data_IF_666127258729
#
_entry.id   IF_666127258729
#
_cell.length_a   1.000
_cell.length_b   1.000
_cell.length_c   1.000
_cell.angle_alpha   90.00
_cell.angle_beta   90.00
_cell.angle_gamma   90.00
#
_symmetry.space_group_name_H-M   'P 1'
#
loop_
_entity.id
_entity.type
_entity.pdbx_description
1 polymer ?
2 polymer ?
3 polymer ?
4 water ?
#
# COMPACT_ATOMS: atom_id res chain seq x y z
N UNK A 1 6.23 22.67 1.94
CA UNK A 1 7.04 22.57 0.68
C UNK A 1 6.21 22.45 -0.61
N UNK A 2 6.95 22.20 -1.70
CA UNK A 2 6.43 22.03 -3.03
C UNK A 2 5.43 20.90 -3.07
N UNK A 3 4.31 21.13 -3.75
CA UNK A 3 3.26 20.13 -3.85
C UNK A 3 3.17 19.59 -5.27
N UNK A 4 2.99 18.28 -5.41
CA UNK A 4 2.82 17.62 -6.71
C UNK A 4 1.51 16.89 -6.65
N UNK A 5 0.54 17.33 -7.43
CA UNK A 5 -0.78 16.71 -7.41
C UNK A 5 -1.05 15.89 -8.66
N UNK A 6 -1.29 14.58 -8.55
CA UNK A 6 -1.58 13.78 -9.76
C UNK A 6 -3.05 13.71 -10.05
N UNK A 7 -3.46 13.61 -11.31
CA UNK A 7 -4.88 13.45 -11.62
C UNK A 7 -4.97 12.49 -12.78
N UNK A 8 -5.95 11.54 -12.74
CA UNK A 8 -6.89 11.43 -11.62
C UNK A 8 -6.15 10.55 -10.63
N UNK A 9 -6.67 10.44 -9.41
CA UNK A 9 -6.02 9.58 -8.47
C UNK A 9 -6.23 8.10 -8.88
N UNK A 10 -7.36 7.80 -9.50
CA UNK A 10 -7.67 6.43 -9.93
C UNK A 10 -8.28 6.52 -11.33
N UNK A 11 -8.11 5.49 -12.14
CA UNK A 11 -8.59 5.58 -13.51
C UNK A 11 -8.88 4.20 -14.01
N UNK A 12 -10.02 4.00 -14.66
CA UNK A 12 -10.32 2.66 -15.20
C UNK A 12 -10.12 2.65 -16.71
N UNK A 13 -9.70 1.53 -17.27
CA UNK A 13 -9.44 1.48 -18.69
C UNK A 13 -9.39 0.06 -19.19
N UNK A 14 -9.33 -0.11 -20.50
CA UNK A 14 -9.26 -1.45 -21.05
C UNK A 14 -8.05 -1.55 -21.95
N UNK A 15 -7.59 -2.77 -22.21
CA UNK A 15 -6.47 -3.03 -23.08
C UNK A 15 -6.77 -2.33 -24.42
N UNK A 16 -5.78 -1.61 -24.95
CA UNK A 16 -5.97 -0.90 -26.19
C UNK A 16 -6.35 0.55 -25.95
N UNK A 17 -6.78 0.94 -24.76
CA UNK A 17 -7.11 2.35 -24.63
C UNK A 17 -5.87 3.29 -24.61
N UNK A 18 -6.14 4.59 -24.76
CA UNK A 18 -5.13 5.60 -24.69
C UNK A 18 -5.46 6.29 -23.39
N UNK A 19 -4.51 6.40 -22.48
CA UNK A 19 -4.80 7.10 -21.26
C UNK A 19 -3.79 8.19 -21.03
N UNK A 20 -4.15 9.19 -20.24
CA UNK A 20 -3.18 10.19 -20.00
C UNK A 20 -3.38 10.54 -18.56
N UNK A 21 -2.26 10.65 -17.84
CA UNK A 21 -2.22 10.94 -16.42
C UNK A 21 -1.54 12.30 -16.34
N UNK A 22 -2.00 13.17 -15.47
CA UNK A 22 -1.34 14.46 -15.40
C UNK A 22 -0.79 14.77 -14.00
N UNK A 23 0.23 15.61 -13.92
CA UNK A 23 0.86 15.93 -12.64
C UNK A 23 1.12 17.43 -12.63
N UNK A 24 0.66 18.12 -11.61
CA UNK A 24 0.80 19.57 -11.52
C UNK A 24 1.60 19.94 -10.29
N UNK A 25 2.56 20.85 -10.46
CA UNK A 25 3.39 21.26 -9.35
C UNK A 25 2.99 22.65 -8.83
N UNK A 26 3.13 22.86 -7.53
CA UNK A 26 2.75 24.15 -6.93
C UNK A 26 3.65 25.33 -7.32
N UNK A 27 4.88 25.04 -7.73
CA UNK A 27 5.87 26.04 -8.18
C UNK A 27 6.53 25.35 -9.39
N UNK A 28 7.11 26.12 -10.30
CA UNK A 28 7.73 25.53 -11.48
C UNK A 28 8.94 24.67 -11.18
N UNK A 29 9.01 23.51 -11.81
CA UNK A 29 10.12 22.57 -11.61
C UNK A 29 10.91 22.40 -12.91
N UNK A 30 10.79 23.36 -13.83
CA UNK A 30 11.46 23.30 -15.11
C UNK A 30 11.16 21.97 -15.76
N UNK A 31 12.15 21.24 -16.29
CA UNK A 31 11.89 19.94 -16.91
C UNK A 31 12.30 18.77 -15.99
N UNK A 32 12.62 19.07 -14.72
CA UNK A 32 13.12 18.03 -13.82
C UNK A 32 11.99 17.19 -13.21
N UNK A 33 11.45 16.32 -14.03
CA UNK A 33 10.33 15.52 -13.62
C UNK A 33 10.42 14.15 -14.22
N UNK A 34 10.10 13.15 -13.43
CA UNK A 34 10.21 11.79 -13.94
C UNK A 34 8.91 11.03 -13.72
N UNK A 35 8.61 10.07 -14.61
CA UNK A 35 7.43 9.23 -14.44
C UNK A 35 7.84 7.80 -14.21
N UNK A 36 7.09 7.12 -13.35
CA UNK A 36 7.37 5.70 -13.04
C UNK A 36 6.09 4.89 -13.05
N UNK A 37 6.26 3.61 -13.32
CA UNK A 37 5.14 2.69 -13.30
C UNK A 37 5.52 1.67 -12.21
N UNK A 38 4.60 1.35 -11.33
CA UNK A 38 4.91 0.36 -10.29
C UNK A 38 3.83 -0.69 -10.27
N UNK A 39 4.23 -1.92 -10.50
CA UNK A 39 3.31 -3.02 -10.49
C UNK A 39 3.26 -3.56 -9.08
N UNK A 40 2.13 -4.15 -8.69
CA UNK A 40 2.05 -4.68 -7.33
C UNK A 40 3.24 -5.59 -6.99
N UNK A 41 3.72 -5.47 -5.75
CA UNK A 41 4.86 -6.27 -5.30
C UNK A 41 6.23 -5.95 -5.88
N UNK A 42 6.33 -4.97 -6.77
CA UNK A 42 7.61 -4.64 -7.38
C UNK A 42 8.03 -3.19 -7.12
N UNK A 43 9.30 -2.87 -7.36
CA UNK A 43 9.76 -1.49 -7.17
C UNK A 43 9.27 -0.60 -8.33
N UNK A 44 9.26 0.70 -8.14
CA UNK A 44 8.81 1.54 -9.26
C UNK A 44 9.80 1.36 -10.43
N UNK A 45 9.36 1.53 -11.68
CA UNK A 45 10.28 1.41 -12.81
C UNK A 45 10.20 2.73 -13.58
N UNK A 46 11.37 3.28 -13.89
CA UNK A 46 11.50 4.54 -14.63
C UNK A 46 10.95 4.40 -16.06
N UNK A 47 10.07 5.29 -16.46
CA UNK A 47 9.51 5.29 -17.83
C UNK A 47 10.07 6.47 -18.59
N UNK A 48 9.95 7.67 -18.02
CA UNK A 48 10.30 8.95 -18.65
C UNK A 48 11.11 9.77 -17.67
N UNK A 49 12.24 10.30 -18.12
CA UNK A 49 13.09 11.19 -17.31
C UNK A 49 13.17 12.56 -17.97
N UNK A 50 13.45 13.58 -17.17
CA UNK A 50 13.59 14.93 -17.71
C UNK A 50 12.33 15.32 -18.49
N UNK A 51 11.14 15.07 -17.91
CA UNK A 51 9.80 15.39 -18.48
C UNK A 51 9.38 14.70 -19.77
N UNK A 52 10.31 14.50 -20.69
CA UNK A 52 9.88 13.89 -21.92
C UNK A 52 10.82 12.88 -22.54
N UNK A 53 12.01 12.63 -21.96
CA UNK A 53 12.93 11.67 -22.60
C UNK A 53 12.52 10.23 -22.30
N UNK A 54 12.52 9.37 -23.33
CA UNK A 54 12.12 8.01 -23.14
C UNK A 54 13.27 7.24 -22.56
N UNK A 55 13.07 6.59 -21.43
CA UNK A 55 14.14 5.82 -20.80
C UNK A 55 14.45 4.62 -21.66
N UNK A 56 15.73 4.27 -21.73
CA UNK A 56 16.20 3.17 -22.53
C UNK A 56 15.56 1.82 -22.16
N UNK A 57 14.99 1.14 -23.16
CA UNK A 57 14.40 -0.14 -22.91
C UNK A 57 12.93 -0.03 -22.55
N UNK A 58 12.43 1.21 -22.47
CA UNK A 58 11.03 1.41 -22.16
C UNK A 58 10.24 1.46 -23.48
N UNK A 59 9.13 0.73 -23.55
CA UNK A 59 8.33 0.71 -24.80
C UNK A 59 7.82 2.05 -25.27
N UNK A 60 7.83 2.21 -26.59
CA UNK A 60 7.46 3.48 -27.21
C UNK A 60 6.02 3.93 -26.99
N UNK A 61 5.12 3.07 -26.56
CA UNK A 61 3.75 3.57 -26.29
C UNK A 61 3.73 4.58 -25.15
N UNK A 62 4.82 4.68 -24.40
CA UNK A 62 4.83 5.63 -23.28
C UNK A 62 5.38 6.94 -23.74
N UNK A 63 4.71 8.01 -23.37
CA UNK A 63 5.18 9.30 -23.78
C UNK A 63 4.99 10.35 -22.69
N UNK A 64 5.95 11.24 -22.56
CA UNK A 64 5.77 12.30 -21.58
C UNK A 64 5.98 13.68 -22.18
N UNK A 65 5.16 14.66 -21.78
CA UNK A 65 5.31 16.03 -22.25
C UNK A 65 5.04 17.04 -21.11
N UNK A 66 5.31 18.32 -21.39
CA UNK A 66 5.11 19.38 -20.42
C UNK A 66 6.40 19.84 -19.76
N UNK A 67 6.34 21.01 -19.09
CA UNK A 67 7.46 21.61 -18.35
C UNK A 67 6.87 22.68 -17.40
N UNK A 68 7.64 23.20 -16.44
CA UNK A 68 7.07 24.21 -15.55
C UNK A 68 6.19 23.63 -14.44
N UNK A 69 4.87 23.76 -14.56
CA UNK A 69 3.98 23.26 -13.54
C UNK A 69 3.00 22.21 -13.99
N UNK A 70 2.99 21.88 -15.26
CA UNK A 70 2.04 20.89 -15.72
C UNK A 70 2.64 19.83 -16.63
N UNK A 71 2.51 18.56 -16.26
CA UNK A 71 3.09 17.47 -17.02
C UNK A 71 2.05 16.39 -17.23
N UNK A 72 2.25 15.63 -18.29
CA UNK A 72 1.36 14.56 -18.66
C UNK A 72 2.15 13.35 -19.18
N UNK A 73 1.64 12.18 -18.84
CA UNK A 73 2.19 10.90 -19.27
C UNK A 73 1.05 10.29 -20.11
N UNK A 74 1.32 9.84 -21.30
CA UNK A 74 0.24 9.20 -21.96
C UNK A 74 0.73 7.86 -22.41
N UNK A 75 -0.12 6.87 -22.31
CA UNK A 75 0.21 5.55 -22.76
C UNK A 75 -0.74 5.49 -23.95
N UNK A 76 -0.20 5.29 -25.15
CA UNK A 76 -1.05 5.35 -26.33
C UNK A 76 -1.93 4.12 -26.54
N UNK A 77 -1.39 2.92 -26.31
CA UNK A 77 -2.16 1.68 -26.44
C UNK A 77 -1.91 0.83 -25.19
N UNK A 78 -2.78 0.96 -24.18
CA UNK A 78 -2.63 0.20 -22.93
C UNK A 78 -2.49 -1.29 -23.09
N UNK A 79 -1.44 -1.87 -22.49
CA UNK A 79 -1.20 -3.31 -22.54
C UNK A 79 -1.53 -3.88 -21.13
N UNK A 80 -1.75 -5.21 -20.99
CA UNK A 80 -2.09 -5.77 -19.67
C UNK A 80 -1.11 -5.42 -18.54
N UNK A 81 0.18 -5.37 -18.82
CA UNK A 81 1.15 -5.01 -17.82
C UNK A 81 1.05 -3.56 -17.35
N UNK A 82 0.20 -2.74 -17.98
CA UNK A 82 0.09 -1.34 -17.61
C UNK A 82 -0.95 -1.07 -16.53
N UNK A 83 -1.64 -2.13 -16.10
CA UNK A 83 -2.65 -1.99 -15.07
C UNK A 83 -1.72 -1.92 -13.87
N UNK A 84 -1.65 -0.75 -13.28
CA UNK A 84 -0.67 -0.56 -12.23
C UNK A 84 -0.87 0.80 -11.67
N UNK A 85 0.06 1.23 -10.83
CA UNK A 85 0.01 2.58 -10.23
C UNK A 85 1.19 3.39 -10.80
N UNK A 86 0.91 4.61 -11.23
CA UNK A 86 1.92 5.47 -11.80
C UNK A 86 2.24 6.63 -10.88
N UNK A 87 3.51 7.00 -10.84
CA UNK A 87 3.90 8.14 -10.01
C UNK A 87 4.74 9.16 -10.74
N UNK A 88 4.59 10.44 -10.43
CA UNK A 88 5.50 11.43 -11.03
C UNK A 88 6.41 11.86 -9.87
N UNK A 89 7.63 12.33 -10.18
CA UNK A 89 8.61 12.81 -9.19
C UNK A 89 9.31 14.06 -9.70
N UNK A 90 9.39 15.04 -8.84
CA UNK A 90 9.99 16.31 -9.14
C UNK A 90 11.44 16.22 -8.58
N UNK A 91 12.45 16.72 -9.33
CA UNK A 91 13.85 16.73 -8.88
C UNK A 91 14.55 18.10 -9.02
N UNK A 92 13.75 19.14 -9.04
CA UNK A 92 14.26 20.52 -9.16
C UNK A 92 14.57 21.14 -7.80
N UNK A 93 13.74 20.81 -6.79
CA UNK A 93 13.87 21.32 -5.43
C UNK A 93 13.94 20.19 -4.42
N UNK A 94 14.71 20.39 -3.33
CA UNK A 94 14.78 19.40 -2.27
C UNK A 94 13.67 19.80 -1.32
N UNK A 95 12.94 18.83 -0.80
CA UNK A 95 13.11 17.39 -1.06
C UNK A 95 12.50 17.07 -2.44
N UNK A 96 13.02 16.01 -3.06
CA UNK A 96 12.61 15.50 -4.37
C UNK A 96 11.25 14.78 -4.36
N UNK A 97 10.17 15.51 -4.14
CA UNK A 97 8.79 15.00 -4.07
C UNK A 97 8.20 14.04 -5.09
N UNK A 98 7.32 13.20 -4.60
CA UNK A 98 6.58 12.28 -5.43
C UNK A 98 5.13 12.70 -5.40
N UNK A 99 4.41 12.45 -6.49
CA UNK A 99 2.98 12.72 -6.50
C UNK A 99 2.25 11.60 -5.72
N UNK A 100 0.94 11.73 -5.54
CA UNK A 100 0.16 10.75 -4.76
C UNK A 100 -0.08 9.47 -5.48
N UNK A 101 0.25 9.43 -6.76
CA UNK A 101 0.02 8.19 -7.50
C UNK A 101 -1.34 8.10 -8.22
N UNK A 102 -1.40 7.40 -9.34
CA UNK A 102 -2.68 7.19 -9.94
C UNK A 102 -2.75 5.72 -10.30
N UNK A 103 -3.79 5.06 -9.79
CA UNK A 103 -4.04 3.63 -9.97
C UNK A 103 -4.79 3.41 -11.29
N UNK A 104 -4.31 2.51 -12.12
CA UNK A 104 -4.99 2.28 -13.37
C UNK A 104 -5.47 0.85 -13.25
N UNK A 105 -6.79 0.62 -13.30
CA UNK A 105 -7.32 -0.73 -13.17
C UNK A 105 -8.29 -1.14 -14.33
N UNK A 106 -8.61 -2.42 -14.43
CA UNK A 106 -9.45 -2.96 -15.49
C UNK A 106 -10.87 -2.40 -15.40
N UNK A 107 -11.36 -1.72 -16.43
CA UNK A 107 -12.72 -1.18 -16.38
C UNK A 107 -13.73 -2.32 -16.53
N UNK A 108 -14.88 -2.18 -15.90
CA UNK A 108 -15.96 -3.15 -16.01
C UNK A 108 -17.17 -2.35 -15.59
N UNK A 109 -18.42 -2.86 -15.73
CA UNK A 109 -19.67 -2.16 -15.42
C UNK A 109 -19.77 -1.90 -13.91
N UNK A 110 -20.32 -0.85 -13.62
CA UNK A 110 -20.50 -0.52 -12.24
C UNK A 110 -21.26 -1.64 -11.53
N UNK A 111 -20.79 -1.99 -10.33
CA UNK A 111 -21.43 -3.01 -9.53
C UNK A 111 -21.43 -2.55 -8.09
N UNK A 112 -22.62 -2.49 -7.50
CA UNK A 112 -22.77 -2.07 -6.10
C UNK A 112 -22.30 -3.20 -5.22
N UNK A 113 -21.85 -2.88 -4.02
CA UNK A 113 -21.39 -3.96 -3.12
C UNK A 113 -22.54 -4.69 -2.45
N UNK A 114 -22.34 -5.95 -2.13
CA UNK A 114 -23.35 -6.71 -1.36
C UNK A 114 -22.76 -6.41 0.04
N UNK A 115 -23.56 -5.88 0.94
CA UNK A 115 -23.08 -5.52 2.26
C UNK A 115 -23.60 -6.47 3.32
N UNK A 116 -22.73 -6.82 4.28
CA UNK A 116 -23.05 -7.72 5.39
C UNK A 116 -22.41 -7.18 6.68
N UNK A 117 -23.11 -7.31 7.81
CA UNK A 117 -22.60 -6.87 9.08
C UNK A 117 -22.54 -8.06 10.02
N UNK A 118 -21.41 -8.22 10.71
CA UNK A 118 -21.21 -9.34 11.57
C UNK A 118 -21.02 -8.87 12.98
N UNK A 119 -21.82 -9.38 13.95
CA UNK A 119 -21.67 -8.96 15.34
C UNK A 119 -20.49 -9.70 15.94
N UNK A 120 -19.98 -9.24 17.08
CA UNK A 120 -18.85 -9.98 17.63
C UNK A 120 -19.29 -11.34 18.19
N UNK A 121 -18.40 -12.32 18.09
CA UNK A 121 -18.69 -13.64 18.63
C UNK A 121 -18.69 -13.62 20.17
N UNK A 122 -19.52 -14.47 20.76
CA UNK A 122 -19.58 -14.60 22.20
C UNK A 122 -18.23 -15.03 22.67
N UNK A 123 -17.50 -15.77 21.84
CA UNK A 123 -16.18 -16.23 22.24
C UNK A 123 -15.24 -15.02 22.41
N UNK A 124 -15.30 -14.06 21.48
CA UNK A 124 -14.42 -12.90 21.60
C UNK A 124 -14.85 -12.10 22.84
N UNK A 125 -16.14 -11.83 22.95
CA UNK A 125 -16.67 -11.07 24.10
C UNK A 125 -16.13 -11.56 25.47
N UNK A 126 -16.01 -12.88 25.65
CA UNK A 126 -15.48 -13.44 26.90
C UNK A 126 -14.05 -13.01 27.15
N UNK A 127 -13.34 -12.62 26.10
CA UNK A 127 -11.96 -12.16 26.29
C UNK A 127 -11.93 -10.67 26.57
N UNK A 128 -13.11 -10.04 26.56
CA UNK A 128 -13.16 -8.61 26.85
C UNK A 128 -13.13 -7.64 25.67
N UNK A 129 -13.01 -8.13 24.45
CA UNK A 129 -13.03 -7.20 23.32
C UNK A 129 -14.19 -7.51 22.37
N UNK A 130 -14.60 -6.51 21.61
CA UNK A 130 -15.68 -6.69 20.71
C UNK A 130 -15.34 -6.14 19.33
N UNK A 131 -15.32 -7.03 18.34
CA UNK A 131 -15.04 -6.62 16.96
C UNK A 131 -16.29 -6.68 16.11
N UNK A 132 -16.67 -5.57 15.48
CA UNK A 132 -17.81 -5.62 14.63
C UNK A 132 -17.23 -5.48 13.24
N UNK A 133 -17.52 -6.44 12.35
CA UNK A 133 -17.00 -6.35 11.00
C UNK A 133 -18.07 -6.13 9.96
N UNK A 134 -17.72 -5.33 8.97
CA UNK A 134 -18.62 -5.02 7.89
C UNK A 134 -17.96 -5.45 6.63
N UNK A 135 -18.69 -6.14 5.77
CA UNK A 135 -18.13 -6.58 4.51
C UNK A 135 -18.85 -5.96 3.34
N UNK A 136 -18.08 -5.45 2.37
CA UNK A 136 -18.59 -4.89 1.11
C UNK A 136 -17.99 -5.85 0.11
N UNK A 137 -18.84 -6.69 -0.49
CA UNK A 137 -18.39 -7.72 -1.41
C UNK A 137 -18.57 -7.46 -2.92
N UNK A 138 -17.53 -7.74 -3.71
CA UNK A 138 -17.57 -7.58 -5.17
C UNK A 138 -18.21 -6.28 -5.73
N UNK A 139 -17.57 -5.13 -5.52
CA UNK A 139 -18.12 -3.88 -6.07
C UNK A 139 -17.14 -3.26 -7.07
N UNK A 140 -17.59 -2.20 -7.75
CA UNK A 140 -16.75 -1.49 -8.74
C UNK A 140 -17.49 -0.21 -9.11
N UNK A 141 -16.78 0.93 -9.20
CA UNK A 141 -15.35 1.11 -9.00
C UNK A 141 -14.85 0.95 -7.55
N UNK A 142 -13.53 1.01 -7.38
CA UNK A 142 -12.92 0.84 -6.09
C UNK A 142 -13.32 1.75 -4.94
N UNK A 143 -13.59 3.02 -5.22
CA UNK A 143 -13.92 3.91 -4.15
C UNK A 143 -15.26 3.56 -3.46
N UNK A 144 -15.20 3.49 -2.13
CA UNK A 144 -16.36 3.14 -1.34
C UNK A 144 -16.13 3.84 -0.02
N UNK A 145 -17.19 4.18 0.69
CA UNK A 145 -17.06 4.83 1.98
C UNK A 145 -17.96 4.11 2.99
N UNK A 146 -17.33 3.73 4.10
CA UNK A 146 -17.96 3.01 5.18
C UNK A 146 -17.98 3.92 6.38
N UNK A 147 -19.17 4.05 6.96
CA UNK A 147 -19.34 4.87 8.17
C UNK A 147 -20.01 4.06 9.29
N UNK A 148 -19.33 3.89 10.41
CA UNK A 148 -19.91 3.15 11.51
C UNK A 148 -20.73 4.09 12.38
N UNK A 149 -21.89 3.59 12.82
CA UNK A 149 -22.76 4.32 13.72
C UNK A 149 -23.18 3.36 14.84
N UNK A 150 -23.14 3.84 16.06
CA UNK A 150 -23.51 3.11 17.24
C UNK A 150 -24.62 3.95 17.92
N UNK A 151 -25.82 3.40 18.08
CA UNK A 151 -26.92 4.20 18.68
C UNK A 151 -26.89 5.61 18.06
N UNK A 152 -26.74 5.65 16.75
CA UNK A 152 -26.70 6.88 15.97
C UNK A 152 -25.52 7.79 16.12
N UNK A 153 -24.54 7.41 16.94
CA UNK A 153 -23.36 8.26 17.08
C UNK A 153 -22.41 7.84 15.97
N UNK A 154 -21.88 8.85 15.30
CA UNK A 154 -20.93 8.64 14.22
C UNK A 154 -19.62 8.14 14.84
N UNK A 155 -19.07 7.04 14.37
CA UNK A 155 -17.83 6.54 14.98
C UNK A 155 -16.59 7.09 14.28
N UNK A 156 -15.52 7.27 15.03
CA UNK A 156 -14.32 7.76 14.41
C UNK A 156 -13.07 7.34 15.18
N UNK A 157 -12.04 6.94 14.46
CA UNK A 157 -10.80 6.57 15.09
C UNK A 157 -10.77 5.18 15.70
N UNK A 158 -11.86 4.43 15.57
CA UNK A 158 -11.89 3.09 16.18
C UNK A 158 -12.18 1.93 15.18
N UNK A 159 -11.90 2.17 13.90
CA UNK A 159 -12.12 1.17 12.89
C UNK A 159 -10.94 1.12 11.93
N UNK A 160 -10.79 0.00 11.24
CA UNK A 160 -9.72 -0.16 10.27
C UNK A 160 -10.28 -0.96 9.15
N UNK A 161 -9.82 -0.66 7.93
CA UNK A 161 -10.30 -1.39 6.77
C UNK A 161 -9.15 -1.76 5.82
N UNK A 162 -9.39 -2.81 5.04
CA UNK A 162 -8.46 -3.22 4.02
C UNK A 162 -9.29 -3.65 2.78
N UNK A 163 -8.67 -3.53 1.60
CA UNK A 163 -9.34 -3.81 0.32
C UNK A 163 -8.55 -4.89 -0.44
N UNK A 164 -9.23 -5.85 -1.05
CA UNK A 164 -8.50 -6.83 -1.84
C UNK A 164 -7.97 -6.21 -3.14
N UNK A 165 -7.07 -6.89 -3.82
CA UNK A 165 -6.60 -6.41 -5.10
C UNK A 165 -7.73 -6.74 -6.11
N UNK A 166 -7.78 -6.03 -7.24
CA UNK A 166 -8.82 -6.25 -8.25
C UNK A 166 -8.89 -7.72 -8.58
N UNK A 167 -10.09 -8.29 -8.61
CA UNK A 167 -10.19 -9.73 -8.90
C UNK A 167 -9.85 -10.00 -10.38
N UNK A 168 -9.00 -10.97 -10.68
CA UNK A 168 -8.63 -11.26 -12.07
C UNK A 168 -9.76 -11.79 -12.98
N UNK A 169 -10.85 -12.28 -12.41
CA UNK A 169 -11.98 -12.77 -13.21
C UNK A 169 -13.16 -11.77 -13.23
N UNK A 170 -13.50 -11.27 -12.06
CA UNK A 170 -14.57 -10.30 -11.77
C UNK A 170 -14.30 -8.86 -12.16
N UNK A 171 -13.06 -8.47 -11.86
CA UNK A 171 -12.62 -7.07 -12.00
C UNK A 171 -13.24 -6.25 -10.90
N UNK A 172 -13.78 -6.90 -9.86
CA UNK A 172 -14.41 -6.17 -8.74
C UNK A 172 -13.45 -6.14 -7.54
N UNK A 173 -13.78 -5.36 -6.52
CA UNK A 173 -12.98 -5.29 -5.29
C UNK A 173 -13.90 -5.68 -4.14
N UNK A 174 -13.31 -6.01 -3.01
CA UNK A 174 -14.08 -6.31 -1.81
C UNK A 174 -13.39 -5.53 -0.67
N UNK A 175 -14.17 -5.14 0.32
CA UNK A 175 -13.61 -4.36 1.42
C UNK A 175 -14.14 -4.85 2.78
N UNK A 176 -13.21 -4.99 3.72
CA UNK A 176 -13.53 -5.42 5.05
C UNK A 176 -13.24 -4.29 6.01
N UNK A 177 -14.23 -3.92 6.84
CA UNK A 177 -13.97 -2.91 7.85
C UNK A 177 -14.30 -3.44 9.27
N UNK A 178 -13.34 -3.33 10.20
CA UNK A 178 -13.51 -3.76 11.56
C UNK A 178 -13.67 -2.60 12.57
N UNK A 179 -14.81 -2.57 13.30
CA UNK A 179 -15.04 -1.60 14.37
C UNK A 179 -14.63 -2.35 15.67
N UNK A 180 -13.73 -1.76 16.48
CA UNK A 180 -13.28 -2.41 17.68
C UNK A 180 -13.62 -1.63 18.97
N UNK A 181 -14.22 -2.28 19.94
CA UNK A 181 -14.59 -1.60 21.18
C UNK A 181 -14.33 -2.54 22.32
N UNK A 182 -14.15 -2.00 23.52
CA UNK A 182 -14.04 -2.90 24.67
C UNK A 182 -15.41 -3.60 24.86
N UNK A 183 -15.38 -4.75 25.52
CA UNK A 183 -16.61 -5.45 25.79
C UNK A 183 -17.50 -4.49 26.55
N UNK A 184 -16.94 -3.78 27.53
CA UNK A 184 -17.75 -2.84 28.30
C UNK A 184 -18.49 -1.83 27.46
N UNK A 185 -17.78 -1.07 26.62
CA UNK A 185 -18.44 -0.08 25.77
C UNK A 185 -19.44 -0.76 24.88
N UNK A 186 -19.06 -1.91 24.37
CA UNK A 186 -19.96 -2.64 23.50
C UNK A 186 -21.29 -2.79 24.17
N UNK A 187 -21.26 -3.24 25.41
CA UNK A 187 -22.47 -3.52 26.19
C UNK A 187 -23.30 -2.29 26.50
N UNK A 188 -22.71 -1.11 26.39
CA UNK A 188 -23.47 0.09 26.69
C UNK A 188 -24.31 0.62 25.54
N UNK A 189 -24.43 -0.12 24.44
CA UNK A 189 -25.20 0.40 23.31
C UNK A 189 -26.00 -0.70 22.64
N UNK A 190 -26.93 -0.34 21.76
CA UNK A 190 -27.72 -1.39 21.12
C UNK A 190 -27.64 -1.48 19.60
N UNK A 191 -27.80 -0.36 18.90
CA UNK A 191 -27.80 -0.40 17.43
C UNK A 191 -26.42 -0.18 16.81
N UNK A 192 -25.87 -1.24 16.23
CA UNK A 192 -24.57 -1.20 15.57
C UNK A 192 -24.86 -1.18 14.09
N UNK A 193 -24.44 -0.11 13.41
CA UNK A 193 -24.73 0.06 11.99
C UNK A 193 -23.52 0.35 11.13
N UNK A 194 -23.51 -0.23 9.93
CA UNK A 194 -22.46 -0.03 8.94
C UNK A 194 -23.16 0.67 7.74
N UNK A 195 -22.85 1.95 7.53
CA UNK A 195 -23.43 2.72 6.44
C UNK A 195 -22.49 2.73 5.23
N UNK A 196 -22.98 2.40 4.06
CA UNK A 196 -22.11 2.31 2.90
C UNK A 196 -22.48 3.19 1.72
N UNK A 197 -21.54 4.00 1.24
CA UNK A 197 -21.79 4.86 0.10
C UNK A 197 -20.93 4.34 -1.04
N UNK A 198 -21.54 4.28 -2.22
CA UNK A 198 -20.83 3.79 -3.39
C UNK A 198 -21.54 4.23 -4.63
N UNK A 199 -20.79 4.37 -5.70
CA UNK A 199 -21.37 4.83 -6.94
C UNK A 199 -22.54 3.99 -7.45
N UNK A 200 -22.47 2.67 -7.25
CA UNK A 200 -23.54 1.82 -7.72
C UNK A 200 -24.79 1.79 -6.85
N UNK A 201 -24.81 2.56 -5.77
CA UNK A 201 -25.95 2.55 -4.90
C UNK A 201 -26.65 3.87 -5.05
N UNK A 202 -27.94 3.80 -5.41
CA UNK A 202 -28.77 4.99 -5.57
C UNK A 202 -28.59 5.90 -4.35
N UNK A 203 -28.67 5.34 -3.15
CA UNK A 203 -28.45 6.16 -1.96
C UNK A 203 -27.75 5.17 -1.03
N UNK A 204 -27.19 5.65 0.08
CA UNK A 204 -26.48 4.84 1.06
C UNK A 204 -27.28 3.67 1.61
N UNK A 205 -26.62 2.54 1.76
CA UNK A 205 -27.30 1.41 2.29
C UNK A 205 -26.78 1.21 3.71
N UNK A 206 -27.68 0.86 4.64
CA UNK A 206 -27.25 0.59 5.98
C UNK A 206 -27.61 -0.85 6.40
N UNK A 207 -26.64 -1.56 6.98
CA UNK A 207 -26.86 -2.90 7.49
C UNK A 207 -26.59 -2.77 8.96
N UNK A 208 -27.49 -3.30 9.78
CA UNK A 208 -27.32 -3.23 11.21
C UNK A 208 -27.99 -4.33 11.99
N UNK A 209 -27.72 -4.30 13.30
CA UNK A 209 -28.28 -5.23 14.24
C UNK A 209 -28.39 -4.57 15.62
N UNK A 210 -29.26 -5.14 16.46
CA UNK A 210 -29.38 -4.63 17.82
C UNK A 210 -28.67 -5.64 18.67
N UNK A 211 -27.73 -5.17 19.48
CA UNK A 211 -26.96 -6.05 20.32
C UNK A 211 -27.87 -6.80 21.29
N UNK A 212 -27.50 -8.06 21.52
CA UNK A 212 -28.24 -8.88 22.46
C UNK A 212 -29.65 -9.29 22.02
N UNK A 213 -30.15 -8.73 20.94
CA UNK A 213 -31.48 -9.12 20.52
C UNK A 213 -31.37 -10.61 20.19
N UNK A 214 -32.22 -11.66 20.78
CA UNK A 214 -32.16 -13.10 20.55
C UNK A 214 -33.50 -13.73 20.18
N UNK B 1 25.37 -3.21 -16.48
CA UNK B 1 24.10 -3.44 -15.71
C UNK B 1 24.24 -3.01 -14.23
N UNK B 2 23.35 -2.11 -13.86
CA UNK B 2 23.31 -1.61 -12.52
C UNK B 2 22.29 -2.35 -11.69
N UNK B 3 22.69 -2.78 -10.52
CA UNK B 3 21.71 -3.42 -9.66
C UNK B 3 21.98 -2.90 -8.22
N UNK B 4 20.92 -2.78 -7.42
CA UNK B 4 21.02 -2.37 -6.03
C UNK B 4 20.18 -3.32 -5.24
N UNK B 5 20.57 -3.53 -3.97
CA UNK B 5 19.83 -4.36 -3.04
C UNK B 5 19.95 -3.89 -1.59
N UNK B 6 18.78 -3.76 -0.95
CA UNK B 6 18.69 -3.31 0.41
C UNK B 6 18.81 -4.46 1.42
N UNK B 7 19.45 -4.21 2.57
CA UNK B 7 19.49 -5.23 3.61
C UNK B 7 19.40 -4.54 4.98
N UNK B 8 18.92 -5.26 5.99
CA UNK B 8 18.80 -4.74 7.35
C UNK B 8 17.79 -5.60 8.11
N UNK B 9 17.39 -5.20 9.32
CA UNK B 9 16.43 -5.99 10.09
C UNK B 9 14.98 -5.87 9.60
N UNK B 10 14.24 -6.99 9.52
CA UNK B 10 12.85 -6.88 9.06
C UNK B 10 11.96 -6.35 10.15
N UNK B 11 12.40 -6.53 11.37
CA UNK B 11 11.61 -6.10 12.50
C UNK B 11 12.39 -5.20 13.41
N UNK B 12 11.76 -4.12 13.87
CA UNK B 12 12.43 -3.23 14.79
C UNK B 12 11.44 -2.71 15.78
N UNK B 13 11.90 -2.49 17.00
CA UNK B 13 11.01 -1.98 18.07
C UNK B 13 11.07 -0.47 18.20
N UNK B 14 9.96 0.14 18.59
CA UNK B 14 9.84 1.57 18.79
C UNK B 14 10.98 2.04 19.67
N UNK B 15 11.40 3.28 19.42
CA UNK B 15 12.52 4.02 20.01
C UNK B 15 13.85 3.50 19.53
N UNK B 16 13.88 2.31 18.93
CA UNK B 16 15.17 1.81 18.48
C UNK B 16 15.71 2.51 17.23
N UNK B 17 16.97 2.18 16.93
CA UNK B 17 17.66 2.71 15.78
C UNK B 17 17.70 1.66 14.65
N UNK B 18 17.35 2.12 13.46
CA UNK B 18 17.29 1.31 12.27
C UNK B 18 18.40 1.70 11.32
N UNK B 19 19.22 0.71 10.94
CA UNK B 19 20.33 0.88 10.03
C UNK B 19 20.03 0.01 8.80
N UNK B 20 19.97 0.65 7.64
CA UNK B 20 19.69 -0.01 6.38
C UNK B 20 20.90 0.18 5.49
N UNK B 21 21.28 -0.91 4.79
CA UNK B 21 22.39 -0.91 3.90
C UNK B 21 21.95 -1.16 2.42
N UNK B 22 22.50 -0.35 1.52
CA UNK B 22 22.23 -0.51 0.10
C UNK B 22 23.54 -0.95 -0.46
N UNK B 23 23.62 -2.17 -1.01
CA UNK B 23 24.88 -2.67 -1.63
C UNK B 23 24.58 -2.64 -3.12
N UNK B 24 25.49 -2.14 -3.95
CA UNK B 24 25.20 -2.06 -5.37
C UNK B 24 26.38 -2.54 -6.24
N UNK B 25 26.13 -2.71 -7.54
CA UNK B 25 27.21 -3.11 -8.47
C UNK B 25 26.87 -2.43 -9.82
N UNK B 26 27.85 -2.30 -10.72
CA UNK B 26 27.60 -1.63 -12.00
C UNK B 26 27.99 -0.15 -12.02
N UNK B 27 28.32 0.45 -10.88
CA UNK B 27 28.74 1.85 -10.89
C UNK B 27 29.54 2.06 -9.60
N UNK B 28 30.23 3.17 -9.51
CA UNK B 28 30.99 3.40 -8.32
C UNK B 28 30.52 4.71 -7.73
N UNK B 29 30.53 4.87 -6.42
CA UNK B 29 30.12 6.14 -5.86
C UNK B 29 31.28 7.09 -5.97
N UNK B 30 32.25 6.76 -6.80
CA UNK B 30 33.32 7.69 -7.04
C UNK B 30 33.11 8.15 -8.50
N UNK B 31 32.09 7.65 -9.19
CA UNK B 31 31.91 8.11 -10.57
C UNK B 31 31.36 9.53 -10.51
N UNK B 32 31.64 10.32 -11.54
CA UNK B 32 31.22 11.71 -11.57
C UNK B 32 29.73 11.97 -11.39
N UNK B 33 29.41 12.82 -10.42
CA UNK B 33 28.05 13.23 -10.10
C UNK B 33 27.01 12.18 -9.78
N UNK B 34 27.42 10.93 -9.60
CA UNK B 34 26.43 9.90 -9.29
C UNK B 34 25.80 10.09 -7.89
N UNK B 35 24.54 9.67 -7.74
CA UNK B 35 23.84 9.73 -6.46
C UNK B 35 23.17 8.39 -6.14
N UNK B 36 22.92 8.19 -4.85
CA UNK B 36 22.21 7.03 -4.39
C UNK B 36 21.22 7.66 -3.36
N UNK B 37 19.93 7.37 -3.50
CA UNK B 37 18.92 7.95 -2.62
C UNK B 37 18.14 6.81 -1.99
N UNK B 38 17.29 7.16 -1.04
CA UNK B 38 16.45 6.23 -0.31
C UNK B 38 15.03 6.78 -0.39
N UNK B 39 14.07 5.88 -0.64
CA UNK B 39 12.67 6.24 -0.75
C UNK B 39 11.89 5.16 0.03
N UNK B 40 10.78 5.50 0.69
CA UNK B 40 10.09 4.47 1.46
C UNK B 40 8.63 4.43 1.00
N UNK B 41 7.94 3.37 1.35
CA UNK B 41 6.55 3.24 0.93
C UNK B 41 5.76 2.48 2.01
N UNK B 42 5.01 3.17 2.87
CA UNK B 42 4.23 2.47 3.90
C UNK B 42 3.19 1.59 3.17
N UNK B 43 2.79 0.45 3.76
CA UNK B 43 1.82 -0.37 2.99
C UNK B 43 0.56 0.37 2.51
N UNK B 44 0.25 0.18 1.24
CA UNK B 44 -0.90 0.84 0.64
C UNK B 44 -0.73 2.34 0.40
N UNK B 45 0.39 2.94 0.82
CA UNK B 45 0.57 4.37 0.61
C UNK B 45 1.48 4.77 -0.61
N UNK B 46 1.69 6.06 -0.77
CA UNK B 46 2.50 6.67 -1.82
C UNK B 46 3.99 6.58 -1.50
N UNK B 47 4.83 6.87 -2.49
CA UNK B 47 6.27 6.85 -2.27
C UNK B 47 6.63 8.11 -1.50
N UNK B 48 7.62 7.98 -0.62
CA UNK B 48 8.07 9.14 0.14
C UNK B 48 9.61 9.24 0.09
N UNK B 49 10.10 10.38 -0.39
CA UNK B 49 11.54 10.59 -0.53
C UNK B 49 12.18 10.79 0.83
N UNK B 50 13.33 10.15 1.07
CA UNK B 50 14.01 10.27 2.37
C UNK B 50 15.35 11.01 2.38
N UNK B 51 16.21 10.70 1.42
CA UNK B 51 17.52 11.30 1.41
C UNK B 51 18.32 10.88 0.19
N UNK B 52 19.43 11.55 -0.04
CA UNK B 52 20.26 11.12 -1.16
C UNK B 52 21.67 11.54 -0.84
N UNK B 53 22.64 10.81 -1.38
CA UNK B 53 24.05 11.16 -1.21
C UNK B 53 24.75 11.04 -2.56
N UNK B 54 25.64 11.98 -2.86
CA UNK B 54 26.38 11.98 -4.13
C UNK B 54 27.82 11.57 -3.94
N UNK B 55 28.48 11.19 -5.04
CA UNK B 55 29.87 10.78 -4.98
C UNK B 55 30.82 11.90 -4.46
N UNK B 56 30.50 13.19 -4.62
CA UNK B 56 31.36 14.24 -4.06
C UNK B 56 31.01 14.44 -2.56
N UNK B 57 30.16 13.54 -2.04
CA UNK B 57 29.75 13.50 -0.66
C UNK B 57 28.77 14.56 -0.12
N UNK B 58 28.05 15.26 -1.00
CA UNK B 58 27.02 16.23 -0.59
C UNK B 58 25.89 15.30 -0.12
N UNK B 59 25.17 15.70 0.93
CA UNK B 59 24.07 14.89 1.50
C UNK B 59 22.84 15.77 1.62
N UNK B 60 21.64 15.23 1.42
CA UNK B 60 20.42 16.02 1.57
C UNK B 60 19.35 15.10 2.18
N UNK B 61 18.52 15.67 3.01
CA UNK B 61 17.51 14.92 3.72
C UNK B 61 16.14 15.53 3.65
N UNK B 62 15.17 14.67 3.76
CA UNK B 62 13.80 15.08 3.85
C UNK B 62 13.74 16.03 5.08
N UNK B 63 13.14 17.21 4.94
CA UNK B 63 13.05 18.13 6.11
C UNK B 63 12.22 17.54 7.27
N UNK B 64 11.16 16.83 6.95
CA UNK B 64 10.35 16.19 7.97
C UNK B 64 11.08 15.11 8.78
N UNK B 65 12.16 14.54 8.26
CA UNK B 65 12.85 13.45 8.98
C UNK B 65 14.31 13.78 9.30
N UNK B 66 14.71 14.97 8.90
CA UNK B 66 16.07 15.41 9.05
C UNK B 66 16.73 15.02 10.36
N UNK B 67 16.08 15.33 11.48
CA UNK B 67 16.67 15.01 12.78
C UNK B 67 16.90 13.52 13.06
N UNK B 68 16.18 12.63 12.39
CA UNK B 68 16.35 11.21 12.68
C UNK B 68 17.20 10.46 11.62
N UNK B 69 17.56 11.12 10.51
CA UNK B 69 18.32 10.43 9.47
C UNK B 69 19.77 10.79 9.34
N UNK B 70 20.58 9.78 9.05
CA UNK B 70 21.98 9.99 8.73
C UNK B 70 22.25 9.13 7.49
N UNK B 71 22.82 9.71 6.42
CA UNK B 71 23.12 8.85 5.29
C UNK B 71 24.63 8.93 5.13
N UNK B 72 25.25 7.82 4.76
CA UNK B 72 26.70 7.84 4.62
C UNK B 72 27.13 6.89 3.52
N UNK B 73 28.33 7.03 2.98
CA UNK B 73 28.69 6.06 1.98
C UNK B 73 29.98 5.35 2.27
N UNK B 74 30.15 4.16 1.71
CA UNK B 74 31.42 3.48 1.87
C UNK B 74 31.80 3.08 0.44
N UNK B 75 32.52 3.97 -0.20
CA UNK B 75 32.89 3.88 -1.58
C UNK B 75 33.61 2.63 -1.96
N UNK B 76 34.54 2.21 -1.10
CA UNK B 76 35.32 1.02 -1.38
C UNK B 76 34.50 -0.25 -1.21
N UNK B 77 33.42 -0.22 -0.43
CA UNK B 77 32.57 -1.42 -0.32
C UNK B 77 31.33 -1.35 -1.23
N UNK B 78 31.21 -0.26 -2.00
CA UNK B 78 30.02 -0.05 -2.83
C UNK B 78 28.75 -0.15 -2.00
N UNK B 79 28.70 0.58 -0.90
CA UNK B 79 27.51 0.58 -0.09
C UNK B 79 27.16 1.98 0.38
N UNK B 80 25.87 2.16 0.64
CA UNK B 80 25.34 3.43 1.15
C UNK B 80 24.51 2.98 2.31
N UNK B 81 24.70 3.65 3.43
CA UNK B 81 23.98 3.30 4.64
C UNK B 81 23.09 4.47 5.08
N UNK B 82 21.89 4.15 5.50
CA UNK B 82 20.94 5.11 6.00
C UNK B 82 20.59 4.64 7.42
N UNK B 83 20.80 5.53 8.37
CA UNK B 83 20.50 5.26 9.76
C UNK B 83 19.35 6.13 10.21
N UNK B 84 18.27 5.51 10.70
CA UNK B 84 17.12 6.23 11.18
C UNK B 84 17.00 5.96 12.70
N UNK B 85 16.97 7.01 13.50
CA UNK B 85 16.90 6.84 14.93
C UNK B 85 15.50 6.99 15.41
N UNK B 86 15.28 6.55 16.65
CA UNK B 86 13.99 6.71 17.30
C UNK B 86 12.78 6.35 16.42
N UNK B 87 12.79 5.14 15.89
CA UNK B 87 11.66 4.78 15.05
C UNK B 87 10.41 4.57 15.84
N UNK B 88 9.29 4.72 15.17
CA UNK B 88 8.00 4.50 15.78
C UNK B 88 7.18 3.67 14.76
N UNK B 89 5.99 3.17 15.15
CA UNK B 89 5.18 2.36 14.21
C UNK B 89 4.94 2.97 12.82
N UNK B 90 4.74 4.28 12.72
CA UNK B 90 4.50 4.91 11.41
C UNK B 90 5.70 4.77 10.45
N UNK B 91 6.84 4.33 10.97
CA UNK B 91 7.99 4.12 10.12
C UNK B 91 7.90 2.72 9.46
N UNK B 92 6.83 1.95 9.69
CA UNK B 92 6.82 0.66 9.02
C UNK B 92 6.55 0.94 7.54
N UNK B 93 7.40 0.38 6.70
CA UNK B 93 7.29 0.66 5.28
C UNK B 93 8.24 -0.24 4.53
N UNK B 94 8.11 -0.26 3.21
CA UNK B 94 9.11 -0.93 2.41
C UNK B 94 10.09 0.23 2.05
N UNK B 95 11.38 -0.02 2.27
CA UNK B 95 12.45 0.96 2.03
C UNK B 95 13.23 0.58 0.78
N UNK B 96 13.36 1.51 -0.20
CA UNK B 96 14.11 1.26 -1.42
C UNK B 96 15.31 2.21 -1.54
N UNK B 97 16.43 1.72 -2.08
CA UNK B 97 17.53 2.64 -2.39
C UNK B 97 17.52 2.72 -3.93
N UNK B 98 18.07 3.76 -4.48
CA UNK B 98 18.02 3.90 -5.93
C UNK B 98 19.21 4.75 -6.46
N UNK B 99 19.56 4.47 -7.69
CA UNK B 99 20.61 5.13 -8.39
C UNK B 99 20.10 6.35 -9.09
N UNK B 100 20.93 7.38 -9.09
CA UNK B 100 20.67 8.62 -9.80
C UNK B 100 21.91 8.88 -10.67
N UNK B 101 21.69 9.02 -11.96
CA UNK B 101 22.79 9.29 -12.88
C UNK B 101 23.38 10.65 -12.65
N UNK B 102 24.64 10.81 -13.01
CA UNK B 102 25.29 12.11 -12.96
C UNK B 102 25.22 12.70 -14.39
N UNK B 103 25.59 13.95 -14.68
CA UNK B 103 25.50 14.45 -16.06
C UNK B 103 26.34 13.65 -17.06
N UNK B 104 25.86 13.58 -18.29
CA UNK B 104 26.65 12.91 -19.30
C UNK B 104 27.88 13.79 -19.56
N UNK B 105 29.03 13.15 -19.80
CA UNK B 105 30.25 13.85 -20.11
C UNK B 105 30.81 13.45 -21.50
N UNK B 106 31.56 14.36 -22.11
CA UNK B 106 32.15 14.07 -23.41
C UNK B 106 33.58 14.49 -23.18
N UNK B 107 34.48 13.51 -23.30
CA UNK B 107 35.90 13.71 -23.05
C UNK B 107 35.96 14.41 -21.69
N UNK B 108 35.28 13.81 -20.70
CA UNK B 108 35.28 14.36 -19.36
C UNK B 108 34.86 15.80 -19.27
N UNK B 109 33.83 16.14 -20.04
CA UNK B 109 33.28 17.47 -19.96
C UNK B 109 31.76 17.30 -19.87
N UNK B 110 31.15 17.84 -18.83
CA UNK B 110 29.70 17.72 -18.63
C UNK B 110 29.00 18.46 -19.77
N UNK B 111 28.13 17.77 -20.49
CA UNK B 111 27.41 18.34 -21.63
C UNK B 111 25.90 18.15 -21.57
N UNK B 112 25.43 17.22 -20.74
CA UNK B 112 23.98 17.00 -20.61
C UNK B 112 23.54 16.73 -19.18
N UNK B 113 22.67 17.58 -18.65
CA UNK B 113 22.18 17.34 -17.30
C UNK B 113 20.80 16.65 -17.27
N UNK B 114 20.12 16.56 -18.42
CA UNK B 114 18.83 15.91 -18.45
C UNK B 114 18.87 14.51 -17.81
N UNK B 115 19.92 13.70 -17.99
CA UNK B 115 19.86 12.38 -17.34
C UNK B 115 19.81 12.33 -15.81
N UNK B 116 20.10 13.44 -15.12
CA UNK B 116 20.01 13.40 -13.67
C UNK B 116 18.60 13.56 -13.21
N UNK B 117 17.69 13.88 -14.11
CA UNK B 117 16.32 14.09 -13.63
C UNK B 117 15.42 12.83 -13.56
N UNK B 118 15.80 11.93 -12.67
CA UNK B 118 15.07 10.67 -12.40
C UNK B 118 15.94 9.82 -11.49
N UNK B 119 15.34 8.82 -10.82
CA UNK B 119 16.13 7.84 -10.08
C UNK B 119 15.88 6.68 -11.07
N UNK B 120 16.91 6.30 -11.83
CA UNK B 120 16.79 5.32 -12.94
C UNK B 120 16.79 3.82 -12.66
N UNK B 121 17.42 3.39 -11.54
CA UNK B 121 17.44 1.97 -11.20
C UNK B 121 17.17 1.85 -9.70
N UNK B 122 16.27 0.94 -9.39
CA UNK B 122 15.84 0.73 -8.02
C UNK B 122 16.16 -0.64 -7.46
N UNK B 123 16.29 -0.75 -6.14
CA UNK B 123 16.51 -2.06 -5.55
C UNK B 123 15.11 -2.66 -5.36
N UNK B 124 15.05 -3.97 -5.11
CA UNK B 124 13.75 -4.64 -4.90
C UNK B 124 12.98 -4.04 -3.68
N UNK B 125 13.68 -3.51 -2.69
CA UNK B 125 12.98 -2.94 -1.53
C UNK B 125 13.05 -3.90 -0.36
N UNK B 126 13.15 -3.36 0.84
CA UNK B 126 13.17 -4.22 1.99
C UNK B 126 12.05 -3.79 2.95
N UNK B 127 11.25 -4.75 3.35
CA UNK B 127 10.11 -4.51 4.23
C UNK B 127 10.52 -4.44 5.67
N UNK B 128 10.21 -3.34 6.33
CA UNK B 128 10.54 -3.16 7.74
C UNK B 128 9.27 -2.89 8.56
N UNK B 129 9.11 -3.67 9.63
CA UNK B 129 7.96 -3.54 10.50
C UNK B 129 8.40 -3.01 11.85
N UNK B 130 7.75 -1.95 12.32
CA UNK B 130 8.10 -1.42 13.63
C UNK B 130 7.00 -1.73 14.61
N UNK B 131 7.32 -2.61 15.56
CA UNK B 131 6.37 -3.04 16.59
C UNK B 131 7.12 -3.53 17.82
N UNK B 132 6.55 -3.29 18.99
CA UNK B 132 7.19 -3.76 20.22
C UNK B 132 6.73 -5.19 20.49
N UNK B 133 5.87 -5.85 19.48
CA UNK B 133 5.35 -7.19 19.72
C UNK B 133 6.30 -8.39 19.65
N UNK B 134 6.01 -9.23 20.55
CA UNK B 134 6.76 -10.49 20.52
C UNK B 134 5.93 -11.43 19.65
N UNK B 135 6.56 -12.48 19.13
CA UNK B 135 5.85 -13.46 18.35
C UNK B 135 4.58 -13.90 19.11
N UNK B 136 3.46 -14.02 18.40
CA UNK B 136 2.20 -14.42 19.03
C UNK B 136 1.15 -15.00 18.05
N UNK B 137 0.55 -16.12 18.43
CA UNK B 137 -0.45 -16.74 17.58
C UNK B 137 -1.81 -16.04 17.64
N UNK B 138 -2.60 -16.11 16.54
CA UNK B 138 -3.92 -15.49 16.43
C UNK B 138 -5.02 -16.19 17.22
N UNK B 139 -6.05 -15.43 17.58
CA UNK B 139 -7.25 -15.98 18.19
C UNK B 139 -8.14 -16.04 16.95
N UNK B 140 -8.90 -17.10 16.78
CA UNK B 140 -9.74 -17.15 15.61
C UNK B 140 -11.19 -17.12 15.99
N UNK B 141 -11.95 -16.17 15.46
CA UNK B 141 -13.35 -16.08 15.83
C UNK B 141 -14.22 -16.23 14.62
N UNK B 142 -15.46 -16.71 14.81
CA UNK B 142 -16.39 -16.90 13.67
C UNK B 142 -17.04 -15.62 13.23
N UNK B 143 -17.33 -15.52 11.95
CA UNK B 143 -18.05 -14.38 11.39
C UNK B 143 -19.28 -15.09 10.78
N UNK B 144 -20.43 -14.93 11.43
CA UNK B 144 -21.64 -15.59 10.92
C UNK B 144 -22.77 -14.63 10.64
N UNK B 145 -23.51 -14.93 9.54
CA UNK B 145 -24.68 -14.17 9.02
C UNK B 145 -25.79 -13.80 10.08
N UNK B 152 -27.60 -13.04 -6.26
CA UNK B 152 -27.75 -11.82 -5.47
C UNK B 152 -28.05 -12.09 -4.00
N UNK B 153 -28.83 -13.17 -3.80
CA UNK B 153 -29.27 -13.70 -2.49
C UNK B 153 -28.16 -14.63 -1.97
N UNK B 154 -26.99 -14.02 -1.89
CA UNK B 154 -25.78 -14.67 -1.44
C UNK B 154 -25.74 -14.48 0.07
N UNK B 155 -25.10 -15.41 0.75
CA UNK B 155 -24.96 -15.33 2.21
C UNK B 155 -23.43 -15.23 2.44
N UNK B 156 -23.01 -14.64 3.55
CA UNK B 156 -21.58 -14.52 3.82
C UNK B 156 -21.16 -15.01 5.17
N UNK B 157 -19.98 -15.59 5.24
CA UNK B 157 -19.50 -15.96 6.56
C UNK B 157 -17.98 -15.93 6.52
N UNK B 158 -17.34 -16.05 7.66
CA UNK B 158 -15.90 -16.01 7.64
C UNK B 158 -15.27 -16.27 8.97
N UNK B 159 -14.01 -15.89 9.05
CA UNK B 159 -13.20 -16.04 10.26
C UNK B 159 -12.39 -14.74 10.41
N UNK B 160 -12.24 -14.31 11.65
CA UNK B 160 -11.54 -13.08 12.04
C UNK B 160 -10.35 -13.62 12.72
N UNK B 161 -9.18 -13.42 12.09
CA UNK B 161 -7.93 -13.91 12.60
C UNK B 161 -7.30 -12.76 13.36
N UNK B 162 -7.49 -12.74 14.67
CA UNK B 162 -7.07 -11.62 15.49
C UNK B 162 -5.87 -11.67 16.41
N UNK B 163 -5.13 -10.57 16.44
CA UNK B 163 -3.99 -10.42 17.34
C UNK B 163 -2.81 -11.34 17.21
N UNK B 164 -2.19 -11.33 16.04
CA UNK B 164 -1.06 -12.20 15.88
C UNK B 164 0.13 -11.37 15.41
N UNK B 165 1.32 -11.95 15.53
CA UNK B 165 2.56 -11.31 15.11
C UNK B 165 3.68 -12.33 14.98
N UNK B 166 4.52 -12.20 13.95
CA UNK B 166 4.45 -11.17 12.90
C UNK B 166 3.69 -11.75 11.73
N UNK B 167 3.72 -11.08 10.58
CA UNK B 167 3.11 -11.64 9.36
C UNK B 167 4.04 -12.79 8.97
N UNK B 168 3.57 -13.75 8.18
CA UNK B 168 2.24 -13.82 7.61
C UNK B 168 1.42 -14.89 8.27
N UNK B 169 0.18 -15.01 7.85
CA UNK B 169 -0.65 -16.10 8.30
C UNK B 169 -1.30 -16.66 7.01
N UNK B 170 -1.62 -17.97 6.97
CA UNK B 170 -2.30 -18.50 5.80
C UNK B 170 -3.69 -18.97 6.19
N UNK B 171 -4.67 -18.73 5.32
CA UNK B 171 -6.02 -19.16 5.58
C UNK B 171 -6.56 -19.83 4.32
N UNK B 172 -7.23 -20.98 4.50
CA UNK B 172 -7.87 -21.61 3.37
C UNK B 172 -9.26 -22.02 3.92
N UNK B 173 -10.16 -22.44 3.04
CA UNK B 173 -11.48 -22.91 3.42
C UNK B 173 -11.61 -24.39 3.02
N UNK B 174 -12.26 -25.18 3.87
CA UNK B 174 -12.46 -26.62 3.68
C UNK B 174 -11.23 -27.30 3.16
N UNK B 175 -10.15 -27.16 3.94
CA UNK B 175 -8.87 -27.76 3.64
C UNK B 175 -8.36 -27.51 2.24
N UNK B 176 -8.83 -26.42 1.62
CA UNK B 176 -8.38 -26.11 0.28
C UNK B 176 -9.40 -26.38 -0.82
N UNK B 177 -10.52 -27.01 -0.49
CA UNK B 177 -11.54 -27.34 -1.48
C UNK B 177 -12.49 -26.21 -1.79
N UNK B 178 -12.57 -25.24 -0.89
CA UNK B 178 -13.45 -24.12 -1.14
C UNK B 178 -12.58 -22.96 -1.57
N UNK B 179 -12.82 -22.50 -2.80
CA UNK B 179 -12.07 -21.37 -3.37
C UNK B 179 -12.99 -20.31 -4.00
N UNK B 180 -14.07 -20.73 -4.64
CA UNK B 180 -14.88 -19.71 -5.26
C UNK B 180 -15.61 -18.89 -4.22
N UNK B 181 -15.57 -17.57 -4.36
CA UNK B 181 -16.25 -16.68 -3.40
C UNK B 181 -15.42 -16.40 -2.14
N UNK B 182 -14.18 -16.86 -2.11
CA UNK B 182 -13.35 -16.62 -0.96
C UNK B 182 -12.57 -15.30 -1.10
N UNK B 183 -12.57 -14.49 -0.06
CA UNK B 183 -11.78 -13.26 -0.06
C UNK B 183 -11.04 -13.19 1.27
N UNK B 184 -9.72 -13.27 1.19
CA UNK B 184 -8.90 -13.17 2.39
C UNK B 184 -8.25 -11.76 2.27
N UNK B 185 -8.63 -10.85 3.16
CA UNK B 185 -8.10 -9.50 3.13
C UNK B 185 -6.72 -9.33 3.68
N UNK B 186 -6.02 -8.27 3.23
CA UNK B 186 -4.66 -8.03 3.77
C UNK B 186 -4.88 -7.62 5.22
N UNK B 187 -3.98 -8.04 6.07
CA UNK B 187 -4.00 -7.75 7.51
C UNK B 187 -3.72 -6.27 7.74
N UNK B 188 -4.24 -5.75 8.85
CA UNK B 188 -3.98 -4.38 9.25
C UNK B 188 -3.14 -4.52 10.52
N UNK B 189 -2.22 -3.58 10.74
CA UNK B 189 -1.35 -3.59 11.90
C UNK B 189 -2.10 -2.70 12.85
N UNK B 190 -2.60 -3.27 13.96
CA UNK B 190 -3.36 -2.50 14.95
C UNK B 190 -2.45 -1.61 15.81
N UNK B 191 -3.05 -0.64 16.47
CA UNK B 191 -2.23 0.24 17.28
C UNK B 191 -1.55 -0.54 18.37
N UNK B 192 -2.07 -1.72 18.71
CA UNK B 192 -1.44 -2.54 19.73
C UNK B 192 -0.11 -3.13 19.22
N UNK B 193 0.09 -3.16 17.90
CA UNK B 193 1.35 -3.74 17.35
C UNK B 193 1.15 -5.20 16.86
N UNK B 194 -0.09 -5.63 16.88
CA UNK B 194 -0.44 -6.98 16.46
C UNK B 194 -1.28 -6.87 15.19
N UNK B 195 -1.20 -7.87 14.35
CA UNK B 195 -1.97 -7.80 13.13
C UNK B 195 -3.37 -8.40 13.32
N UNK B 196 -4.25 -8.12 12.35
CA UNK B 196 -5.56 -8.69 12.38
C UNK B 196 -6.07 -8.72 10.98
N UNK B 197 -6.75 -9.82 10.63
CA UNK B 197 -7.32 -9.98 9.32
C UNK B 197 -8.62 -10.79 9.29
N UNK B 198 -9.39 -10.57 8.26
CA UNK B 198 -10.61 -11.34 8.12
C UNK B 198 -10.45 -12.11 6.82
N UNK B 199 -11.15 -13.22 6.73
CA UNK B 199 -11.21 -14.06 5.54
C UNK B 199 -12.69 -14.41 5.43
N UNK B 200 -13.34 -14.10 4.33
CA UNK B 200 -14.75 -14.41 4.26
C UNK B 200 -15.02 -15.24 3.01
N UNK B 201 -16.23 -15.78 2.93
CA UNK B 201 -16.64 -16.52 1.76
C UNK B 201 -18.14 -16.33 1.54
N UNK B 202 -18.52 -16.12 0.30
CA UNK B 202 -19.91 -15.90 -0.12
C UNK B 202 -20.40 -17.17 -0.82
N UNK B 203 -21.61 -17.61 -0.48
CA UNK B 203 -22.17 -18.83 -1.08
C UNK B 203 -23.65 -18.63 -1.34
N UNK B 204 -24.25 -19.47 -2.22
CA UNK B 204 -25.69 -19.35 -2.52
C UNK B 204 -26.41 -19.52 -1.18
N UNK B 205 -27.32 -18.61 -0.89
CA UNK B 205 -28.02 -18.66 0.41
C UNK B 205 -28.65 -19.99 0.78
N UNK B 206 -28.45 -20.98 -0.10
CA UNK B 206 -28.98 -22.31 0.12
C UNK B 206 -27.89 -23.26 0.67
N UNK B 207 -26.66 -23.07 0.21
CA UNK B 207 -25.58 -23.96 0.62
C UNK B 207 -25.45 -24.09 2.12
N UNK B 208 -25.90 -23.07 2.83
CA UNK B 208 -25.84 -23.10 4.29
C UNK B 208 -26.42 -24.37 4.89
N UNK B 211 -24.18 -28.13 2.99
CA UNK B 211 -22.71 -27.90 2.96
C UNK B 211 -22.03 -27.27 4.25
N UNK B 212 -20.86 -27.75 4.68
CA UNK B 212 -20.21 -27.13 5.87
C UNK B 212 -19.00 -26.25 5.52
N UNK B 213 -18.72 -25.27 6.39
CA UNK B 213 -17.63 -24.30 6.15
C UNK B 213 -16.62 -24.20 7.29
N UNK B 214 -15.39 -24.56 7.01
CA UNK B 214 -14.41 -24.49 8.05
C UNK B 214 -13.16 -23.72 7.55
N UNK B 215 -12.69 -22.72 8.29
CA UNK B 215 -11.50 -21.98 7.84
C UNK B 215 -10.31 -22.66 8.46
N UNK B 216 -9.23 -22.87 7.70
CA UNK B 216 -8.01 -23.48 8.24
C UNK B 216 -7.01 -22.35 8.29
N UNK B 217 -6.61 -22.01 9.52
CA UNK B 217 -5.70 -20.89 9.78
C UNK B 217 -4.36 -21.41 10.24
N UNK B 218 -3.28 -20.84 9.72
CA UNK B 218 -1.96 -21.33 10.14
C UNK B 218 -0.97 -20.17 10.25
N UNK B 219 -0.44 -19.95 11.45
CA UNK B 219 0.54 -18.90 11.66
C UNK B 219 1.88 -19.60 11.96
N UNK B 220 2.69 -19.85 10.92
CA UNK B 220 3.94 -20.58 11.09
C UNK B 220 4.83 -20.04 12.20
N UNK B 221 5.05 -18.72 12.23
CA UNK B 221 5.89 -18.10 13.24
C UNK B 221 5.69 -18.58 14.67
N UNK B 222 4.44 -18.79 15.07
CA UNK B 222 4.13 -19.24 16.45
C UNK B 222 3.70 -20.70 16.57
N UNK B 223 3.75 -21.45 15.48
CA UNK B 223 3.31 -22.84 15.48
C UNK B 223 1.89 -22.88 15.98
N UNK B 224 0.99 -22.18 15.29
CA UNK B 224 -0.42 -22.17 15.68
C UNK B 224 -1.31 -22.54 14.53
N UNK B 225 -1.86 -23.76 14.52
CA UNK B 225 -2.82 -24.14 13.46
C UNK B 225 -4.18 -24.23 14.12
N UNK B 226 -5.21 -23.76 13.42
CA UNK B 226 -6.53 -23.78 13.97
C UNK B 226 -7.50 -24.08 12.83
N UNK B 227 -8.49 -24.93 13.07
CA UNK B 227 -9.52 -25.14 12.06
C UNK B 227 -10.75 -24.69 12.81
N UNK B 228 -11.54 -23.79 12.22
CA UNK B 228 -12.74 -23.31 12.88
C UNK B 228 -13.92 -23.44 11.95
N UNK B 229 -14.86 -24.29 12.34
CA UNK B 229 -16.06 -24.51 11.54
C UNK B 229 -17.00 -23.39 11.92
N UNK B 230 -17.59 -22.76 10.92
CA UNK B 230 -18.45 -21.63 11.12
C UNK B 230 -19.86 -21.94 10.62
N UNK B 231 -20.87 -21.70 11.41
CA UNK B 231 -22.21 -21.95 10.86
C UNK B 231 -23.17 -20.85 11.21
N UNK B 232 -24.36 -20.86 10.59
CA UNK B 232 -25.41 -19.86 10.83
C UNK B 232 -26.06 -19.89 12.23
N UNK B 233 -25.26 -19.59 13.26
CA UNK B 233 -25.67 -19.56 14.70
C UNK B 233 -27.05 -20.18 15.10
N UNK B 234 -27.79 -19.52 16.00
CA UNK B 234 -29.12 -19.98 16.45
C UNK B 234 -29.20 -21.49 16.83
N UNK B 235 -28.17 -22.05 17.52
CA UNK B 235 -28.00 -23.49 17.99
C UNK B 235 -27.77 -24.56 16.87
N UNK C 1 15.59 24.03 -0.79
CA UNK C 1 16.59 24.73 -1.65
C UNK C 1 16.61 24.07 -3.04
N UNK C 2 17.38 24.63 -3.96
CA UNK C 2 17.45 24.10 -5.33
C UNK C 2 18.27 22.82 -5.44
N UNK C 3 17.86 21.94 -6.36
CA UNK C 3 18.53 20.67 -6.59
C UNK C 3 19.97 20.86 -7.04
N UNK C 4 20.77 19.82 -6.83
CA UNK C 4 22.17 19.81 -7.19
C UNK C 4 22.38 20.27 -8.63
N UNK C 5 21.50 19.87 -9.53
CA UNK C 5 21.66 20.25 -10.93
C UNK C 5 20.76 21.36 -11.47
N UNK C 6 20.20 22.17 -10.59
CA UNK C 6 19.32 23.27 -11.00
C UNK C 6 20.07 24.51 -11.49
N UNK C 7 19.34 25.37 -12.19
CA UNK C 7 19.85 26.62 -12.74
C UNK C 7 20.58 26.46 -14.07
#
# INVERSE_FOLDING_TARGET
ALQLTQSPSSLSASVGDRITITCRASQGVTSALAWYRQKPGSPPQLLIYDASSLESGVPSRFSGSGSGTEFTLTISTLRPEDFATYYCQQLHFYPHTFGGGTRVDVRRTVAAPSVFIFPPSDEQLKSGTASVVCLLNNFYPREAKVQWKVDNALQSGNSQESVTEQDSKDSTYSLSSTLTLSKADYEKHKVYECEVTHQGLSSPVTKSFNRGEC
RITLKESGPPLVKPTQTLTLTCSFSGFSLSDFGVGVGWIRQPPGKALEWLAIIYSDDDKRYSPSLNTRLTITKDTSKNQVVLVMTRVSPVDTATYFCAHRRGPTTLFGVPIARGPVNAMDVWGQGITVTISSTSTKGPSVFPLAPSSKSTAGAAAALGCLVKDYFPEPVTVSWNSGALTSGVHTFPAVLQSSGLYSLSSVVTVPSSSLGTQTYTCNVNHKPSNTKVDKRVEPKSC
ELDKYAS
#
